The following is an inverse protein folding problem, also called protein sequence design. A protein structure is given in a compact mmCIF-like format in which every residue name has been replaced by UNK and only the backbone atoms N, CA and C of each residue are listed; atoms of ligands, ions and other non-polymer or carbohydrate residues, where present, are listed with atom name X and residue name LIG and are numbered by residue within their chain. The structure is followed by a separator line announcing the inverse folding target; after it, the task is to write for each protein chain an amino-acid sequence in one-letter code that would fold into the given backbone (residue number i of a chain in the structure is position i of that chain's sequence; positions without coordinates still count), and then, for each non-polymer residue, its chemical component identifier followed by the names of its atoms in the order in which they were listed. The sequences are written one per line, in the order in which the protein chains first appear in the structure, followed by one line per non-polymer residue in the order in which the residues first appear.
data_IF_653702585874
#
_entry.id   IF_653702585874
#
_cell.length_a   1.000
_cell.length_b   1.000
_cell.length_c   1.000
_cell.angle_alpha   90.00
_cell.angle_beta   90.00
_cell.angle_gamma   90.00
#
_symmetry.space_group_name_H-M   'P 1'
#
loop_
_entity.id
_entity.type
_entity.pdbx_description
1 polymer ?
#
# COMPACT_ATOMS: atom_id res chain seq x y z
N UNK A 1 24.62 -13.24 15.33
CA UNK A 1 24.43 -12.79 13.97
C UNK A 1 23.11 -12.93 13.26
N UNK A 2 22.23 -12.48 12.80
CA UNK A 2 20.57 -12.25 12.24
C UNK A 2 21.38 -12.24 10.66
N UNK A 3 20.86 -13.79 10.04
CA UNK A 3 20.90 -13.99 8.29
C UNK A 3 19.33 -13.23 8.32
N UNK A 4 19.44 -12.27 7.42
CA UNK A 4 17.85 -12.31 6.77
C UNK A 4 17.83 -12.35 5.51
N UNK A 5 16.54 -13.23 4.53
CA UNK A 5 16.31 -13.45 3.14
C UNK A 5 15.40 -12.93 3.12
N UNK A 6 15.08 -11.73 2.14
CA UNK A 6 13.81 -10.64 1.93
C UNK A 6 13.36 -11.18 0.20
N UNK A 7 12.35 -11.66 0.41
CA UNK A 7 11.32 -12.40 -1.04
C UNK A 7 10.17 -11.56 -1.26
N UNK A 8 9.42 -11.12 -2.51
CA UNK A 8 8.65 -10.04 -2.83
C UNK A 8 7.56 -11.28 -3.33
N UNK A 9 6.20 -11.53 -3.45
CA UNK A 9 5.59 -12.37 -4.06
C UNK A 9 4.01 -11.79 -3.68
N UNK A 10 3.20 -12.36 -4.32
CA UNK A 10 1.71 -12.14 -3.93
C UNK A 10 1.66 -12.53 -2.91
N UNK A 11 0.12 -11.39 -1.91
CA UNK A 11 -0.29 -11.76 -0.79
C UNK A 11 -0.57 -13.74 -0.85
N UNK A 12 -1.53 -14.09 -1.33
CA UNK A 12 -1.32 -15.86 -1.89
C UNK A 12 -0.47 -16.52 -1.42
N UNK A 13 0.67 -16.35 -2.70
CA UNK A 13 2.00 -16.63 -2.33
C UNK A 13 2.56 -16.77 -0.52
N UNK A 14 2.76 -15.62 0.02
CA UNK A 14 3.07 -14.97 1.03
C UNK A 14 2.64 -16.32 1.89
N UNK A 15 1.16 -16.58 2.24
CA UNK A 15 0.04 -17.10 3.29
C UNK A 15 0.88 -18.68 3.09
N UNK A 16 1.00 -19.17 1.70
CA UNK A 16 1.43 -20.48 1.37
C UNK A 16 2.71 -20.99 1.79
N UNK A 17 3.64 -19.72 1.52
CA UNK A 17 5.18 -20.57 2.05
C UNK A 17 5.31 -20.10 4.23
N UNK A 18 3.84 -19.48 4.11
CA UNK A 18 4.13 -19.39 5.77
C UNK A 18 3.85 -20.55 6.68
N UNK A 19 2.12 -21.45 5.92
CA UNK A 19 1.51 -22.62 5.86
C UNK A 19 2.76 -23.31 6.03
N UNK A 20 3.59 -23.56 5.04
CA UNK A 20 4.71 -24.24 4.73
C UNK A 20 5.92 -23.99 5.43
N UNK A 21 6.36 -23.06 6.13
CA UNK A 21 7.29 -22.71 7.17
C UNK A 21 8.40 -22.31 6.46
N UNK A 22 8.71 -21.95 5.01
CA UNK A 22 9.46 -21.49 3.84
C UNK A 22 9.63 -20.03 4.75
N UNK A 23 8.93 -19.28 5.24
CA UNK A 23 8.88 -18.12 5.84
C UNK A 23 8.43 -17.81 7.25
N UNK A 24 9.42 -16.86 8.19
CA UNK A 24 8.79 -16.92 9.28
C UNK A 24 7.65 -15.65 9.66
N UNK A 25 7.93 -14.59 8.76
CA UNK A 25 6.83 -13.29 8.54
C UNK A 25 6.88 -12.72 7.25
N UNK A 26 5.38 -12.23 7.22
CA UNK A 26 5.26 -11.44 5.78
C UNK A 26 4.91 -9.88 6.22
N UNK A 27 4.70 -9.21 5.50
CA UNK A 27 4.01 -7.73 5.45
C UNK A 27 3.49 -7.47 3.93
N UNK A 28 2.05 -7.55 4.34
CA UNK A 28 1.02 -7.27 2.91
C UNK A 28 0.15 -6.28 3.54
N UNK A 29 -0.47 -5.48 2.06
CA UNK A 29 -1.45 -4.47 2.26
C UNK A 29 -2.82 -4.86 2.52
N UNK A 30 -2.84 -5.68 3.06
CA UNK A 30 -4.28 -6.26 3.28
C UNK A 30 -4.71 -7.16 4.14
N UNK A 31 -5.31 -7.22 5.30
CA UNK A 31 -5.47 -8.34 6.48
C UNK A 31 -5.67 -9.90 5.58
N UNK A 32 -5.03 -11.07 5.81
CA UNK A 32 -5.79 -12.08 5.97
C UNK A 32 -5.91 -12.83 7.03
N UNK A 33 -7.32 -13.30 6.80
CA UNK A 33 -7.70 -14.44 7.45
C UNK A 33 -8.47 -15.71 7.02
N UNK A 34 -7.11 -16.56 7.09
CA UNK A 34 -6.92 -18.07 6.56
C UNK A 34 -6.13 -18.97 7.59
N UNK A 35 -6.75 -20.06 7.97
CA UNK A 35 -6.18 -21.27 8.72
C UNK A 35 -5.51 -20.54 10.56
N UNK A 36 -4.37 -20.70 10.37
CA UNK A 36 -3.25 -20.95 11.41
C UNK A 36 -2.12 -19.21 11.53
N UNK A 37 -3.25 -18.63 10.16
CA UNK A 37 -2.37 -17.13 9.91
C UNK A 37 -3.02 -16.24 10.87
N UNK A 38 -2.02 -15.20 12.29
CA UNK A 38 -2.15 -14.38 12.95
C UNK A 38 -1.64 -12.99 11.80
N UNK A 39 -3.14 -12.48 12.02
CA UNK A 39 -2.61 -11.13 11.09
C UNK A 39 -2.57 -10.20 12.58
N UNK A 40 -1.55 -9.17 11.97
CA UNK A 40 -1.55 -7.63 13.48
C UNK A 40 -1.50 -6.56 12.45
N UNK A 41 -2.52 -5.79 12.47
CA UNK A 41 -1.96 -4.34 11.67
C UNK A 41 -1.44 -3.48 12.67
N UNK A 42 -0.08 -3.03 11.68
CA UNK A 42 0.61 -2.09 11.82
C UNK A 42 0.33 -0.45 11.75
N UNK A 43 0.05 -0.46 10.37
CA UNK A 43 -0.57 0.76 9.94
C UNK A 43 -1.57 0.91 8.96
N UNK A 44 -2.14 2.10 9.15
CA UNK A 44 -2.79 2.42 7.90
C UNK A 44 -1.66 2.97 6.77
N UNK A 45 -1.80 3.13 5.74
CA UNK A 45 -0.93 3.25 4.64
C UNK A 45 -2.09 4.39 3.50
N UNK A 46 -1.22 5.31 3.26
CA UNK A 46 -2.14 6.33 2.66
C UNK A 46 -2.20 5.98 0.90
N UNK A 47 -3.21 6.15 0.28
CA UNK A 47 -3.37 6.07 -1.00
C UNK A 47 -3.05 7.65 -1.35
N UNK A 48 -2.53 7.85 -2.43
CA UNK A 48 -2.14 8.63 -3.18
C UNK A 48 -2.42 8.63 -4.75
N UNK A 49 -2.99 9.81 -5.66
CA UNK A 49 -3.08 9.74 -7.13
C UNK A 49 -1.61 10.57 -7.08
N UNK A 50 -1.46 9.75 -8.61
CA UNK A 50 -0.01 9.80 -9.35
C UNK A 50 -0.40 9.95 -10.34
N UNK A 51 0.42 11.45 -11.37
CA UNK A 51 0.25 11.76 -12.29
C UNK A 51 1.35 12.89 -12.92
N UNK A 52 1.95 12.64 -13.70
CA UNK A 52 3.23 13.15 -14.39
C UNK A 52 2.78 15.19 -14.68
N UNK A 53 1.27 15.02 -15.14
CA UNK A 53 0.90 16.49 -15.99
C UNK A 53 -0.41 16.99 -14.78
N UNK A 54 -0.51 15.99 -13.52
CA UNK A 54 -1.70 17.33 -12.95
C UNK A 54 -0.28 18.39 -11.94
N UNK A 55 -1.42 19.22 -11.89
CA UNK A 55 -0.13 20.30 -10.79
C UNK A 55 -1.53 21.42 -9.77
N UNK A 56 -2.70 20.71 -9.49
CA UNK A 56 -3.28 21.19 -8.97
C UNK A 56 -4.11 20.45 -7.67
N UNK A 57 -3.39 20.89 -6.41
CA UNK A 57 -3.36 20.14 -5.20
C UNK A 57 -3.49 18.78 -4.94
N UNK A 58 -5.03 18.78 -3.92
CA UNK A 58 -5.46 17.28 -3.42
C UNK A 58 -6.96 16.97 -4.86
N UNK A 59 -6.90 15.67 -5.24
CA UNK A 59 -7.49 15.40 -6.37
C UNK A 59 -8.49 14.96 -5.31
N UNK A 60 -9.95 15.11 -6.09
CA UNK A 60 -11.16 14.25 -6.06
C UNK A 60 -11.36 13.30 -6.81
N UNK A 61 -11.75 12.21 -6.34
CA UNK A 61 -11.79 10.58 -7.03
C UNK A 61 -12.94 11.15 -8.07
N UNK A 62 -13.71 12.05 -8.24
CA UNK A 62 -14.20 11.99 -9.27
C UNK A 62 -13.90 12.62 -10.29
N UNK A 63 -12.96 13.84 -10.06
CA UNK A 63 -12.13 14.65 -11.10
C UNK A 63 -11.22 13.48 -12.21
N UNK A 64 -11.22 12.49 -11.52
CA UNK A 64 -9.72 11.54 -12.53
C UNK A 64 -10.47 11.48 -13.58
N UNK A 65 -9.76 11.77 -14.42
CA UNK A 65 -9.55 11.31 -16.08
C UNK A 65 -9.44 9.75 -16.28
N UNK A 66 -10.56 8.95 -16.46
CA UNK A 66 -10.90 7.55 -16.76
C UNK A 66 -10.08 7.49 -18.23
N UNK A 67 -9.83 7.97 -18.90
CA UNK A 67 -9.37 7.78 -20.33
C UNK A 67 -7.83 7.48 -20.27
N UNK A 68 -7.30 7.98 -19.25
CA UNK A 68 -5.94 8.46 -18.77
C UNK A 68 -5.58 7.50 -17.79
N UNK A 69 -6.84 6.38 -17.58
CA UNK A 69 -6.54 5.45 -15.84
C UNK A 69 -5.98 4.27 -16.37
N UNK A 70 -4.63 4.41 -15.56
CA UNK A 70 -4.25 2.67 -15.24
C UNK A 70 -4.49 2.22 -14.12
N UNK A 71 -4.76 0.96 -14.54
CA UNK A 71 -5.35 0.13 -13.07
C UNK A 71 -4.25 -1.00 -12.75
N UNK A 72 -3.78 -0.87 -11.30
CA UNK A 72 -2.98 -1.57 -10.34
C UNK A 72 -3.29 -3.03 -10.22
N UNK A 73 -3.73 -3.77 -10.82
CA UNK A 73 -4.42 -5.04 -10.60
C UNK A 73 -5.72 -5.05 -10.13
N UNK A 74 -6.39 -6.28 -10.47
CA UNK A 74 -8.12 -6.32 -9.78
C UNK A 74 -7.63 -6.48 -9.05
N UNK A 75 -7.41 -6.95 -7.95
CA UNK A 75 -7.64 -6.93 -6.24
C UNK A 75 -6.62 -6.42 -5.80
N UNK A 76 -6.45 -4.63 -6.48
CA UNK A 76 -5.82 -3.69 -5.71
C UNK A 76 -7.42 -3.06 -5.23
N UNK A 77 -7.41 -2.01 -3.89
CA UNK A 77 -8.17 -1.13 -3.56
C UNK A 77 -8.74 -0.21 -4.81
N UNK A 78 -7.58 0.75 -5.69
CA UNK A 78 -7.82 1.39 -6.41
C UNK A 78 -8.61 0.87 -7.77
N UNK A 79 -8.62 -0.70 -7.82
CA UNK A 79 -9.12 -1.46 -8.92
C UNK A 79 -10.52 -1.34 -8.36
N UNK A 80 -10.68 -1.56 -6.86
CA UNK A 80 -12.18 -1.34 -6.38
C UNK A 80 -12.87 -0.01 -6.40
N UNK A 81 -12.18 0.72 -6.33
CA UNK A 81 -12.54 2.22 -6.59
C UNK A 81 -12.89 2.23 -7.94
N UNK A 82 -11.96 2.28 -9.17
CA UNK A 82 -12.41 2.06 -10.60
C UNK A 82 -13.65 1.28 -11.01
N UNK A 83 -13.82 0.14 -10.23
CA UNK A 83 -15.23 -0.99 -10.97
C UNK A 83 -16.37 -0.21 -10.45
N UNK A 84 -16.44 0.43 -8.98
CA UNK A 84 -17.38 1.23 -8.81
C UNK A 84 -17.79 2.41 -9.56
N UNK A 85 -17.22 2.57 -10.49
CA UNK A 85 -17.21 4.22 -11.29
C UNK A 85 -17.12 3.69 -12.34
N UNK A 86 -17.30 3.04 -12.97
CA UNK A 86 -17.44 1.91 -14.29
C UNK A 86 -15.93 2.99 -14.89
N UNK A 87 -14.73 2.63 -14.55
CA UNK A 87 -13.90 2.84 -15.76
C UNK A 87 -13.47 1.83 -16.48
N UNK A 88 -14.68 1.45 -16.91
CA UNK A 88 -14.60 0.55 -18.19
C UNK A 88 -13.79 0.42 -19.43
N UNK A 89 -13.26 1.46 -19.57
CA UNK A 89 -12.51 2.01 -20.96
C UNK A 89 -11.16 1.96 -20.16
N UNK A 90 -10.37 0.75 -18.78
CA UNK A 90 -9.29 1.00 -18.96
C UNK A 90 -8.50 0.64 -19.61
N UNK A 91 -7.31 1.46 -20.51
CA UNK A 91 -6.90 0.26 -21.45
C UNK A 91 -5.45 0.42 -21.49
N UNK A 92 -5.02 -0.16 -19.77
CA UNK A 92 -3.73 -0.39 -19.42
C UNK A 92 -3.91 -1.00 -17.97
N UNK A 93 -4.26 -2.44 -18.01
CA UNK A 93 -4.00 -3.40 -16.58
C UNK A 93 -2.60 -3.36 -16.60
N UNK A 94 -2.11 -2.62 -14.66
CA UNK A 94 -0.64 -3.68 -14.67
C UNK A 94 -0.59 -4.39 -13.17
N UNK A 95 0.23 -5.25 -12.87
CA UNK A 95 0.16 -6.51 -11.67
C UNK A 95 0.09 -5.79 -10.45
N UNK A 96 0.88 -4.52 -10.21
CA UNK A 96 1.77 -4.10 -9.29
C UNK A 96 1.33 -2.65 -9.43
N UNK A 97 1.52 -2.13 -8.05
CA UNK A 97 1.79 -0.60 -7.77
C UNK A 97 2.60 0.34 -8.39
N UNK A 98 3.96 -0.61 -8.52
CA UNK A 98 5.44 -0.63 -9.04
C UNK A 98 4.81 0.02 -10.08
N UNK A 99 4.59 -1.11 -11.18
CA UNK A 99 4.56 -0.84 -12.06
C UNK A 99 3.69 0.12 -12.66
N UNK A 100 2.26 0.95 -12.09
CA UNK A 100 2.24 1.73 -12.16
C UNK A 100 2.44 2.82 -12.35
N UNK A 101 3.53 2.91 -11.40
CA UNK A 101 4.23 4.34 -10.96
C UNK A 101 5.57 4.61 -12.33
N UNK A 102 5.78 3.25 -12.70
CA UNK A 102 6.47 3.28 -13.88
C UNK A 102 6.24 3.99 -15.03
N UNK A 103 4.61 3.34 -15.72
CA UNK A 103 3.66 3.77 -16.28
C UNK A 103 3.78 5.43 -16.56
N UNK A 104 3.28 5.77 -15.20
CA UNK A 104 2.88 7.01 -15.08
C UNK A 104 4.11 8.14 -14.73
N UNK A 105 4.88 7.67 -14.46
CA UNK A 105 6.53 8.26 -14.80
C UNK A 105 6.42 8.78 -16.28
N UNK A 106 6.44 8.05 -17.48
CA UNK A 106 6.64 8.09 -18.32
C UNK A 106 5.33 8.66 -18.90
N UNK A 107 4.74 9.13 -18.70
CA UNK A 107 3.59 9.85 -18.71
C UNK A 107 2.24 9.33 -19.50
N UNK A 108 2.31 7.98 -19.71
CA UNK A 108 1.42 7.10 -20.38
C UNK A 108 0.28 7.22 -19.59
N UNK A 109 -0.37 7.87 -18.50
CA UNK A 109 -2.14 8.25 -17.86
C UNK A 109 -1.54 8.62 -16.13
N UNK A 110 -2.61 7.98 -15.53
CA UNK A 110 -2.41 8.48 -14.31
C UNK A 110 -3.08 7.27 -13.68
N UNK A 111 -2.79 7.26 -12.28
CA UNK A 111 -3.52 6.25 -11.75
C UNK A 111 -3.45 6.45 -9.90
N UNK A 112 -4.02 5.69 -9.13
CA UNK A 112 -3.96 5.67 -7.49
C UNK A 112 -3.12 4.34 -7.34
N UNK A 113 -1.84 4.69 -6.12
CA UNK A 113 -0.86 3.41 -5.87
C UNK A 113 -0.95 4.05 -4.05
N UNK A 114 -0.27 2.79 -3.19
CA UNK A 114 0.19 3.81 -2.44
C UNK A 114 1.66 4.13 -2.05
N UNK A 115 1.65 4.73 -0.68
CA UNK A 115 2.39 5.93 -1.17
C UNK A 115 3.88 5.40 -0.84
N UNK A 116 3.93 4.62 -0.30
CA UNK A 116 5.68 3.85 -0.44
C UNK A 116 5.98 4.04 -1.96
N UNK A 117 5.25 2.76 -2.98
CA UNK A 117 5.10 2.99 -4.39
C UNK A 117 5.56 4.08 -4.88
N UNK A 118 4.64 5.07 -4.83
CA UNK A 118 5.00 6.23 -5.03
C UNK A 118 6.00 7.06 -4.95
N UNK A 119 6.55 7.33 -3.61
CA UNK A 119 7.53 7.81 -3.17
C UNK A 119 9.25 6.90 -3.57
N UNK A 120 9.26 5.79 -3.80
CA UNK A 120 10.11 5.13 -4.49
C UNK A 120 10.62 5.56 -5.29
N UNK A 121 9.66 5.81 -6.89
CA UNK A 121 9.55 5.79 -8.18
C UNK A 121 9.69 7.42 -8.52
N UNK A 122 8.25 8.60 -8.29
CA UNK A 122 8.18 9.23 -8.75
C UNK A 122 8.73 10.61 -7.59
N UNK A 123 9.13 11.95 -8.50
CA UNK A 123 9.10 12.94 -7.76
C UNK A 123 8.16 13.70 -7.04
N UNK A 124 8.10 14.46 -6.41
CA UNK A 124 7.12 14.70 -5.40
C UNK A 124 5.96 15.04 -5.99
N UNK A 125 6.30 16.30 -7.08
CA UNK A 125 5.41 16.72 -7.84
C UNK A 125 4.45 16.36 -8.73
N UNK A 126 4.90 15.05 -8.86
CA UNK A 126 3.68 13.28 -9.44
C UNK A 126 2.86 13.13 -8.51
N UNK A 127 3.04 13.35 -6.56
CA UNK A 127 2.26 12.77 -5.91
C UNK A 127 1.34 13.56 -5.10
N UNK A 128 -0.19 13.29 -5.41
CA UNK A 128 -1.03 14.08 -4.65
C UNK A 128 -1.91 13.30 -3.89
N UNK A 129 -2.25 13.94 -2.52
CA UNK A 129 -3.47 13.59 -1.69
C UNK A 129 -4.56 12.90 -2.78
N UNK A 130 -5.67 12.89 -1.90
CA UNK A 130 -6.91 12.17 -2.66
C UNK A 130 -8.07 12.60 -1.19
N UNK A 131 -9.06 13.07 -2.08
CA UNK A 131 -10.11 13.95 -1.47
C UNK A 131 -11.18 12.97 -1.56
N UNK A 132 -11.69 12.39 -0.84
CA UNK A 132 -11.62 12.09 0.56
C UNK A 132 -10.10 11.00 0.64
N UNK A 133 -9.23 11.21 2.05
CA UNK A 133 -8.80 10.77 2.12
C UNK A 133 -8.54 8.49 1.90
N UNK A 134 -8.24 8.18 1.61
CA UNK A 134 -7.93 6.77 1.72
C UNK A 134 -7.04 5.70 1.70
N UNK A 135 -6.73 4.93 2.80
CA UNK A 135 -5.70 4.43 3.26
C UNK A 135 -5.92 2.81 3.14
N UNK A 136 -5.29 1.80 2.64
CA UNK A 136 -4.90 0.78 3.05
C UNK A 136 -4.05 0.18 4.45
N UNK A 137 -4.43 -1.33 4.74
CA UNK A 137 -3.71 -2.15 5.74
C UNK A 137 -2.52 -2.56 5.94
N UNK A 138 -1.06 -1.59 6.29
CA UNK A 138 -0.76 -2.84 6.53
C UNK A 138 -0.30 -3.48 7.65
N UNK A 139 -0.36 -4.64 7.38
CA UNK A 139 -0.52 -5.90 8.21
C UNK A 139 0.74 -6.74 8.16
N UNK A 140 1.20 -7.09 9.49
CA UNK A 140 2.57 -8.60 9.31
C UNK A 140 1.40 -9.78 10.13
N UNK A 141 1.79 -10.80 8.99
CA UNK A 141 1.44 -11.93 8.95
C UNK A 141 2.25 -13.09 9.85
N UNK A 142 2.16 -13.85 10.31
CA UNK A 142 3.08 -15.22 10.59
C UNK A 142 2.22 -16.15 11.65
N UNK A 143 2.82 -17.01 11.80
CA UNK A 143 1.70 -18.56 12.19
C UNK A 143 1.40 -17.83 13.50
N UNK A 144 0.24 -18.41 14.19
CA UNK A 144 -0.19 -18.45 15.26
C UNK A 144 0.75 -19.56 16.45
N UNK A 145 0.55 -20.88 15.95
CA UNK A 145 1.61 -22.00 16.49
C UNK A 145 2.79 -21.96 16.47
N UNK A 146 3.83 -20.61 15.93
CA UNK A 146 5.31 -20.37 15.69
C UNK A 146 5.55 -19.24 16.73
N UNK A 147 6.35 -19.45 17.86
CA UNK A 147 6.52 -18.40 18.68
C UNK A 147 7.94 -17.98 17.70
N UNK A 148 8.26 -16.54 17.35
CA UNK A 148 9.13 -15.88 17.15
C UNK A 148 10.36 -16.09 18.45
N UNK A 149 11.63 -16.45 17.62
CA UNK A 149 12.74 -16.16 18.38
C UNK A 149 13.07 -14.27 19.07
N UNK A 150 13.33 -14.14 20.05
CA UNK A 150 14.02 -13.09 20.84
C UNK A 150 14.41 -11.99 20.25
N UNK A 151 15.15 -12.26 18.66
CA UNK A 151 16.11 -11.74 18.13
C UNK A 151 15.15 -11.19 16.87
N UNK A 152 14.14 -11.94 16.41
CA UNK A 152 13.07 -11.84 15.42
C UNK A 152 12.07 -10.89 16.15
N UNK A 153 11.37 -11.27 17.56
CA UNK A 153 10.46 -10.69 17.52
C UNK A 153 11.40 -8.74 18.13
N UNK A 154 12.30 -8.92 18.72
CA UNK A 154 12.86 -7.28 18.36
C UNK A 154 12.76 -6.54 17.15
N UNK A 155 13.35 -7.51 15.98
CA UNK A 155 13.41 -6.57 14.84
C UNK A 155 11.90 -6.34 14.35
N UNK A 156 10.78 -7.37 14.64
CA UNK A 156 9.12 -6.82 14.43
C UNK A 156 9.13 -5.80 15.00
N UNK A 157 9.27 -5.47 16.58
CA UNK A 157 9.06 -4.62 17.12
C UNK A 157 9.26 -3.32 16.31
N UNK A 158 10.76 -2.84 16.36
CA UNK A 158 11.67 -2.07 16.00
C UNK A 158 11.34 -1.34 14.22
N UNK A 159 10.97 -2.83 13.44
CA UNK A 159 10.35 -2.17 12.12
C UNK A 159 8.77 -1.90 12.16
N UNK A 160 8.12 -2.62 13.10
CA UNK A 160 6.31 -1.74 13.11
C UNK A 160 6.92 -0.65 13.49
N UNK A 161 7.81 0.07 14.74
CA UNK A 161 7.99 0.94 15.26
C UNK A 161 8.35 2.45 14.30
N UNK A 162 9.50 2.05 13.50
CA UNK A 162 9.71 3.09 11.99
C UNK A 162 8.80 3.09 11.64
N UNK A 163 8.02 2.03 10.64
CA UNK A 163 7.32 2.11 9.75
C UNK A 163 5.98 3.28 10.30
N UNK A 164 5.49 2.91 11.18
CA UNK A 164 4.25 4.03 11.97
C UNK A 164 4.61 5.37 11.79
N UNK A 165 6.14 5.77 12.36
CA UNK A 165 6.83 6.86 12.76
C UNK A 165 6.73 7.54 11.13
N UNK A 166 7.36 6.86 10.59
CA UNK A 166 6.94 6.90 8.96
C UNK A 166 5.76 7.66 8.09
N UNK A 167 5.18 6.70 8.44
CA UNK A 167 3.38 7.18 8.05
C UNK A 167 2.47 8.05 8.47
N UNK A 168 3.46 8.32 9.78
CA UNK A 168 2.72 9.80 10.87
C UNK A 168 3.39 10.71 10.37
N UNK A 169 4.42 10.72 9.56
CA UNK A 169 5.46 12.13 9.29
C UNK A 169 5.01 11.82 7.68
N UNK A 170 4.51 11.61 7.15
CA UNK A 170 4.12 11.26 5.38
C UNK A 170 2.71 11.57 5.71
N UNK A 171 1.86 11.00 6.30
CA UNK A 171 0.07 12.00 6.46
C UNK A 171 0.12 13.25 6.84
N UNK A 172 1.22 13.27 7.86
CA UNK A 172 1.19 15.43 8.19
C UNK A 172 1.65 16.11 7.12
N UNK A 173 2.60 15.67 6.09
CA UNK A 173 3.04 16.51 4.87
C UNK A 173 1.63 16.30 3.74
N UNK A 174 0.81 14.92 3.65
CA UNK A 174 0.15 14.86 2.30
C UNK A 174 -1.21 15.69 2.68
N UNK A 175 -1.84 15.67 3.96
CA UNK A 175 -2.89 16.26 5.30
C UNK A 175 -2.38 17.20 6.47
N UNK A 176 -1.83 18.28 6.21
CA UNK A 176 -1.85 19.21 7.30
C UNK A 176 -2.80 19.49 7.74
N UNK A 177 -3.73 19.97 7.68
CA UNK A 177 -5.04 19.88 7.94
C UNK A 177 -5.79 19.13 8.67
N UNK A 178 -5.41 17.80 8.24
CA UNK A 178 -6.33 16.68 9.36
C UNK A 178 -5.93 16.33 10.92
N UNK A 179 -5.21 17.62 11.22
CA UNK A 179 -5.02 17.58 12.77
C UNK A 179 -5.62 16.74 13.56
N UNK A 180 -7.13 16.52 13.45
CA UNK A 180 -8.36 15.88 14.38
C UNK A 180 -8.85 14.77 14.28
N UNK A 181 -8.40 13.77 12.94
CA UNK A 181 -9.52 12.74 12.75
C UNK A 181 -8.48 11.73 12.09
N UNK A 182 -7.78 11.12 13.20
CA UNK A 182 -7.32 9.76 13.03
C UNK A 182 -7.43 9.23 14.62
N UNK A 183 -8.45 9.15 14.62
CA UNK A 183 -9.09 8.31 16.11
C UNK A 183 -8.60 6.85 15.70
N UNK A 184 -8.42 6.57 16.97
CA UNK A 184 -7.87 4.99 16.27
C UNK A 184 -9.30 3.77 16.50
N UNK A 185 -9.22 3.37 15.42
CA UNK A 185 -10.38 2.42 15.25
C UNK A 185 -10.18 1.41 16.37
N UNK A 186 -11.00 1.35 17.24
CA UNK A 186 -10.80 0.29 18.52
C UNK A 186 -11.96 -0.75 18.28
#
# INVERSE_FOLDING_TARGET
NLVMTLTTEHTETLVKKLDLREIDLALTLQPVQQGEILTTLIAEVPLVYIDRHYRQGAVEIDQIDQQRWISPGPHSLSAAIATRRDFSTTRLNVQTYYMATEFVKRGMGCSITDIFSAQHNLAPEMIHPITPPMAINLCLLRRADVSLSPMAQKFVDFLCQRLRQQLKEINLRLYPDHKKSIAPLG
#
